data_IF_635339925045
#
_entry.id   IF_635339925045
#
_cell.length_a   1.000
_cell.length_b   1.000
_cell.length_c   1.000
_cell.angle_alpha   90.00
_cell.angle_beta   90.00
_cell.angle_gamma   90.00
#
_symmetry.space_group_name_H-M   'P 1'
#
loop_
_entity.id
_entity.type
_entity.pdbx_description
1 polymer ?
#
# COMPACT_ATOMS: atom_id res chain seq x y z
N UNK A 1 7.55 11.48 15.41
CA UNK A 1 7.64 10.30 15.29
C UNK A 1 6.35 9.85 14.49
N UNK A 2 5.90 9.15 13.57
CA UNK A 2 4.37 8.83 13.34
C UNK A 2 4.43 7.32 14.23
N UNK A 3 2.50 8.13 14.83
CA UNK A 3 1.89 6.73 15.49
C UNK A 3 1.63 6.16 14.28
N UNK A 4 1.84 4.39 15.00
CA UNK A 4 1.50 3.36 13.83
C UNK A 4 0.02 2.82 14.33
N UNK A 5 -0.39 2.09 13.39
CA UNK A 5 -1.74 1.78 13.08
C UNK A 5 -2.18 0.28 13.85
N UNK A 6 -2.32 0.93 15.72
CA UNK A 6 -2.82 -0.29 16.03
C UNK A 6 -4.06 -0.90 15.89
N UNK A 7 -4.26 -1.98 16.37
CA UNK A 7 -6.03 -2.26 15.59
C UNK A 7 -7.11 -1.57 16.58
N UNK A 8 -6.89 -1.29 17.79
CA UNK A 8 -7.90 -0.25 18.58
C UNK A 8 -8.04 0.83 17.28
N UNK A 9 -7.30 0.97 16.62
CA UNK A 9 -7.42 2.45 16.01
C UNK A 9 -8.39 1.99 14.71
N UNK A 10 -7.85 1.16 14.05
CA UNK A 10 -7.77 0.55 12.71
C UNK A 10 -9.65 0.02 12.66
N UNK A 11 -9.84 -0.64 13.69
CA UNK A 11 -11.30 -0.91 14.17
C UNK A 11 -12.01 0.16 14.25
N UNK A 12 -11.98 1.51 14.51
CA UNK A 12 -12.41 2.60 14.52
C UNK A 12 -12.95 2.71 13.01
N UNK A 13 -11.87 2.64 12.28
CA UNK A 13 -12.46 2.73 10.78
C UNK A 13 -13.84 2.31 10.03
N UNK A 14 -14.24 3.23 9.52
CA UNK A 14 -15.53 2.67 8.68
C UNK A 14 -14.47 2.35 7.06
N UNK A 15 -15.49 1.81 6.46
CA UNK A 15 -15.26 1.85 5.11
C UNK A 15 -14.97 3.32 3.83
N UNK A 16 -15.41 4.43 4.23
CA UNK A 16 -15.36 5.24 3.25
C UNK A 16 -13.76 6.36 4.17
N UNK A 17 -13.54 5.79 5.46
CA UNK A 17 -12.53 6.89 5.96
C UNK A 17 -11.22 5.25 5.45
N UNK A 18 -11.28 4.63 5.48
CA UNK A 18 -9.95 3.28 5.09
C UNK A 18 -9.72 3.52 3.80
N UNK A 19 -10.75 4.05 2.84
CA UNK A 19 -10.46 4.06 1.30
C UNK A 19 -9.65 5.47 1.66
N UNK A 20 -10.44 6.45 2.20
CA UNK A 20 -9.24 7.85 2.18
C UNK A 20 -8.09 8.10 2.52
N UNK A 21 -8.06 7.21 3.84
CA UNK A 21 -6.80 7.13 3.89
C UNK A 21 -5.24 6.15 3.01
N UNK A 22 -6.02 5.23 2.24
CA UNK A 22 -5.65 4.39 1.68
C UNK A 22 -5.10 5.80 -0.28
N UNK A 23 -5.64 5.92 -0.54
CA UNK A 23 -6.05 6.93 -1.26
C UNK A 23 -4.77 8.38 -0.42
N UNK A 24 -5.05 8.88 0.68
CA UNK A 24 -3.70 9.86 0.54
C UNK A 24 -2.29 9.30 0.77
N UNK A 25 -2.09 7.67 1.49
CA UNK A 25 -0.62 7.14 1.27
C UNK A 25 -0.60 6.67 -0.22
N UNK A 26 -1.37 6.77 -1.18
CA UNK A 26 -1.22 6.13 -2.56
C UNK A 26 -0.45 7.81 -3.04
N UNK A 27 -1.17 8.22 -2.99
CA UNK A 27 -0.82 10.03 -3.63
C UNK A 27 0.07 10.64 -2.68
N UNK A 28 0.34 9.85 -1.61
CA UNK A 28 1.97 10.70 -1.40
C UNK A 28 3.18 9.78 -1.75
N UNK A 29 3.03 8.44 -1.88
CA UNK A 29 3.93 7.17 -2.67
C UNK A 29 3.76 7.46 -4.07
N UNK A 30 2.84 8.37 -4.67
CA UNK A 30 3.13 8.84 -6.11
C UNK A 30 4.30 9.59 -6.83
N UNK A 31 4.82 10.17 -5.60
CA UNK A 31 5.50 11.14 -5.24
C UNK A 31 6.93 10.92 -5.90
N UNK A 32 7.68 11.04 -6.98
CA UNK A 32 9.08 10.43 -7.03
C UNK A 32 10.04 10.03 -5.82
N UNK A 33 10.23 11.08 -5.50
CA UNK A 33 11.00 11.47 -4.48
C UNK A 33 11.27 10.93 -3.38
N UNK A 34 9.86 10.25 -2.68
CA UNK A 34 9.48 9.73 -1.61
C UNK A 34 9.98 8.48 -1.93
N UNK A 35 10.58 8.19 -0.78
CA UNK A 35 10.96 6.53 -0.30
C UNK A 35 9.98 6.22 0.73
N UNK A 36 9.71 4.82 0.36
CA UNK A 36 8.74 4.22 1.41
C UNK A 36 9.36 3.71 2.58
N UNK A 37 8.90 4.42 3.59
CA UNK A 37 9.98 3.98 4.55
C UNK A 37 8.68 2.83 5.63
N UNK A 38 9.51 1.80 6.49
CA UNK A 38 8.52 1.16 7.24
C UNK A 38 7.65 1.31 8.05
N UNK A 39 7.61 2.44 8.20
CA UNK A 39 6.41 3.32 9.42
C UNK A 39 4.73 3.42 8.44
N UNK A 40 5.24 4.10 6.94
CA UNK A 40 4.33 3.99 6.05
C UNK A 40 3.66 2.36 5.13
N UNK A 41 5.06 2.00 5.46
CA UNK A 41 4.22 0.49 4.66
C UNK A 41 3.53 -0.57 5.51
N UNK A 42 3.95 0.14 6.71
CA UNK A 42 2.90 -0.83 7.87
C UNK A 42 1.29 0.13 7.69
N UNK A 43 1.14 1.23 7.45
CA UNK A 43 0.39 2.08 7.30
C UNK A 43 -0.93 1.77 6.01
N UNK A 44 0.16 1.44 5.12
CA UNK A 44 -0.52 0.68 3.37
C UNK A 44 -0.86 -0.40 4.21
N UNK A 45 -0.30 -1.36 4.34
CA UNK A 45 -0.53 -3.04 5.12
C UNK A 45 -1.70 -2.67 5.96
N UNK A 46 -1.63 -2.31 6.72
CA UNK A 46 -2.56 -2.05 7.67
C UNK A 46 -4.30 -1.69 6.67
N UNK A 47 -4.20 -0.43 6.31
CA UNK A 47 -5.48 0.28 5.74
C UNK A 47 -5.87 -1.17 4.44
N UNK A 48 -4.89 -1.70 3.62
CA UNK A 48 -5.54 -2.77 3.05
C UNK A 48 -5.98 -4.10 3.41
N UNK A 49 -5.15 -4.72 4.91
CA UNK A 49 -5.71 -5.43 5.51
C UNK A 49 -7.37 -5.62 6.16
N UNK A 50 -8.05 -3.82 5.96
CA UNK A 50 -9.17 -3.20 6.38
C UNK A 50 -10.00 -3.40 5.62
N UNK A 51 -9.65 -3.41 4.07
CA UNK A 51 -10.28 -3.54 2.73
C UNK A 51 -11.49 -4.37 3.07
N UNK A 52 -12.98 -4.51 2.38
CA UNK A 52 -13.93 -5.21 2.14
C UNK A 52 -13.52 -5.97 0.71
N UNK A 53 -13.31 -7.39 1.14
CA UNK A 53 -13.48 -8.17 -0.57
C UNK A 53 -13.85 -7.88 -1.48
N UNK A 54 -14.48 -7.25 -1.79
CA UNK A 54 -15.55 -6.56 -2.92
C UNK A 54 -15.00 -4.95 -2.89
N UNK A 55 -13.71 -5.21 -3.57
CA UNK A 55 -13.17 -3.70 -4.33
C UNK A 55 -13.72 -3.07 -5.09
N UNK A 56 -14.51 -2.28 -5.12
CA UNK A 56 -14.90 -1.02 -6.49
C UNK A 56 -13.91 -0.91 -7.20
N UNK A 57 -14.13 -0.16 -8.40
CA UNK A 57 -12.93 0.03 -9.51
C UNK A 57 -12.26 1.39 -8.78
N UNK A 58 -13.43 2.37 -7.63
CA UNK A 58 -12.26 3.13 -7.45
C UNK A 58 -10.78 2.81 -6.87
N UNK A 59 -11.20 2.23 -5.63
CA UNK A 59 -10.10 1.19 -4.94
C UNK A 59 -9.17 0.11 -5.44
N UNK A 60 -9.89 -0.28 -7.12
CA UNK A 60 -8.91 -1.27 -7.42
C UNK A 60 -7.64 -0.09 -8.04
N UNK A 61 -8.52 1.11 -8.76
CA UNK A 61 -6.77 1.91 -9.31
C UNK A 61 -6.20 1.97 -8.22
N UNK A 62 -6.28 2.84 -6.85
CA UNK A 62 -5.61 3.18 -5.69
C UNK A 62 -4.62 2.12 -5.73
N UNK A 63 -5.22 0.86 -5.73
CA UNK A 63 -4.30 -0.55 -5.42
C UNK A 63 -3.34 -0.71 -6.40
N UNK A 64 -3.92 -0.85 -7.69
CA UNK A 64 -2.86 -0.63 -9.15
C UNK A 64 -1.96 0.48 -8.77
N UNK A 65 -2.21 1.83 -8.53
CA UNK A 65 -1.37 2.80 -8.33
C UNK A 65 -0.23 2.42 -6.83
N UNK A 66 -0.74 1.96 -6.13
CA UNK A 66 0.23 1.49 -4.89
C UNK A 66 1.16 0.02 -5.57
N UNK A 67 0.54 -0.75 -6.07
CA UNK A 67 1.18 -1.52 -6.74
C UNK A 67 2.65 -1.50 -7.73
N UNK A 68 2.11 -0.78 -8.59
CA UNK A 68 2.91 0.26 -9.93
C UNK A 68 4.41 1.11 -9.24
N UNK A 69 3.93 1.83 -8.31
CA UNK A 69 5.13 2.32 -7.50
C UNK A 69 5.57 1.44 -6.73
N UNK A 70 5.11 0.53 -5.89
CA UNK A 70 6.04 -0.25 -5.48
C UNK A 70 6.99 -1.24 -6.27
N UNK A 71 6.37 -1.33 -7.17
CA UNK A 71 7.11 -2.00 -8.33
C UNK A 71 8.16 -1.39 -9.11
N UNK A 72 8.25 0.05 -9.15
CA UNK A 72 9.31 0.78 -9.78
C UNK A 72 10.35 1.11 -9.03
N UNK A 73 9.70 1.38 -7.20
CA UNK A 73 10.63 1.38 -6.37
C UNK A 73 11.18 -0.19 -6.18
N UNK A 74 11.03 -0.95 -6.25
CA UNK A 74 11.71 -2.10 -5.94
C UNK A 74 13.09 -2.59 -7.06
N UNK A 75 12.39 -2.03 -8.43
CA UNK A 75 13.50 -2.12 -10.07
C UNK A 75 14.71 -1.19 -9.73
N UNK A 76 14.38 -0.36 -9.15
CA UNK A 76 15.09 1.17 -9.01
C UNK A 76 15.92 0.94 -7.75
N UNK A 77 16.13 -0.35 -6.44
CA UNK A 77 17.00 -0.54 -5.28
C UNK A 77 18.40 -0.72 -6.03
N UNK A 78 19.47 -0.05 -5.41
CA UNK A 78 20.44 -0.59 -5.71
C UNK A 78 21.33 -1.28 -5.12
N UNK A 79 21.19 -0.97 -3.44
CA UNK A 79 21.67 -1.34 -1.88
C UNK A 79 19.98 -0.94 -0.80
N UNK A 80 19.60 -1.82 -1.05
CA UNK A 80 18.54 -2.36 -0.60
C UNK A 80 18.68 -2.48 1.08
N UNK A 81 17.96 -2.20 2.46
CA UNK A 81 17.77 -2.51 3.12
C UNK A 81 17.06 -3.95 3.27
N UNK A 82 17.30 -4.89 3.97
CA UNK A 82 16.64 -6.16 4.03
C UNK A 82 15.40 -5.80 4.78
N UNK A 83 14.79 -4.61 5.33
CA UNK A 83 14.44 -3.92 6.02
C UNK A 83 12.98 -3.78 5.02
N UNK A 84 13.45 -2.46 3.51
CA UNK A 84 12.31 -1.83 2.54
C UNK A 84 12.30 -3.15 1.56
N UNK A 85 13.74 -4.09 1.70
CA UNK A 85 13.05 -4.83 0.53
C UNK A 85 11.61 -6.25 1.03
N UNK A 86 11.71 -6.30 2.01
CA UNK A 86 10.83 -7.21 2.43
C UNK A 86 9.30 -6.37 2.65
N UNK A 87 9.56 -4.89 2.79
CA UNK A 87 8.15 -4.26 2.63
C UNK A 87 7.13 -3.93 1.71
N UNK A 88 8.28 -3.55 0.49
CA UNK A 88 7.90 -3.77 -1.05
C UNK A 88 7.78 -5.19 -1.62
N UNK A 89 8.62 -6.19 -1.31
CA UNK A 89 7.71 -7.32 -1.41
C UNK A 89 6.15 -8.19 -0.85
N UNK A 90 5.99 -7.65 0.08
CA UNK A 90 5.05 -7.98 0.95
C UNK A 90 3.53 -7.17 0.48
N UNK A 91 3.85 -5.66 -0.01
CA UNK A 91 3.26 -4.59 -0.50
C UNK A 91 2.97 -5.39 -1.94
N UNK A 92 3.64 -5.37 -2.67
CA UNK A 92 3.17 -5.88 -4.23
C UNK A 92 2.65 -7.66 -4.25
N UNK A 93 2.63 -8.29 -3.59
CA UNK A 93 1.95 -9.61 -3.08
C UNK A 93 0.74 -9.59 -2.59
N UNK A 94 0.55 -8.36 -2.10
CA UNK A 94 -0.86 -7.95 -1.00
C UNK A 94 -1.68 -7.50 -2.00
N UNK A 95 -1.39 -6.41 -2.90
CA UNK A 95 -1.69 -5.39 -3.93
C UNK A 95 -1.68 -6.61 -5.29
N UNK A 96 -0.83 -7.08 -5.57
CA UNK A 96 -0.96 -7.72 -7.03
C UNK A 96 -1.89 -9.07 -7.10
N UNK A 97 -0.96 -10.02 -5.77
CA UNK A 97 -2.02 -11.57 -5.97
C UNK A 97 -3.28 -11.46 -5.00
N UNK A 98 -3.41 -10.54 -4.16
CA UNK A 98 -4.50 -10.93 -3.08
C UNK A 98 -5.32 -10.17 -3.33
N UNK A 99 -5.30 -8.98 -3.82
CA UNK A 99 -6.49 -7.90 -4.59
C UNK A 99 -6.97 -8.53 -6.07
N UNK A 100 -5.77 -9.26 -6.78
CA UNK A 100 -5.91 -10.12 -8.04
C UNK A 100 -5.24 -8.69 -8.86
N UNK A 101 -4.75 -7.65 -8.73
CA UNK A 101 -4.74 -6.49 -9.52
C UNK A 101 -2.60 -6.61 -10.45
N UNK A 102 -2.16 -7.87 -10.29
CA UNK A 102 -1.42 -7.98 -11.25
C UNK A 102 -1.63 -8.44 -12.41
N UNK A 103 -2.88 -9.08 -12.40
CA UNK A 103 -3.23 -9.62 -13.97
C UNK A 103 -4.01 -8.58 -15.33
N UNK A 104 -4.48 -7.46 -14.85
CA UNK A 104 -5.11 -6.43 -15.23
C UNK A 104 -3.63 -5.18 -15.86
N UNK A 105 -2.32 -5.84 -15.97
CA UNK A 105 -1.10 -4.89 -16.49
C UNK A 105 -0.46 -5.46 -17.91
N UNK A 106 -1.45 -6.36 -18.28
CA UNK A 106 -1.45 -7.00 -19.98
C UNK A 106 -2.13 -6.18 -20.56
#
# INVERSE_FOLDING_TARGET
MATPPHLRLLLQFDQVLTRRLLDYHATWLSDEVMLLSRARAVWIYALLARLDKHVHAGVAATIRQILRRCWTLRCNLEAPSDIQLKSLNILIVITGCFFGQLHDLE
#
